data_IF_914452631506
#
_entry.id   IF_914452631506
#
_cell.length_a   1.000
_cell.length_b   1.000
_cell.length_c   1.000
_cell.angle_alpha   90.00
_cell.angle_beta   90.00
_cell.angle_gamma   90.00
#
_symmetry.space_group_name_H-M   'P 1'
#
loop_
_entity.id
_entity.type
_entity.pdbx_description
1 polymer ?
#
# COMPACT_ATOMS: atom_id res chain seq x y z
N UNK A 1 2.09 -12.48 -6.97
CA UNK A 1 0.33 -11.95 -7.00
C UNK A 1 0.09 -12.56 -8.56
N UNK A 2 -0.65 -13.47 -8.74
CA UNK A 2 -1.37 -13.72 -9.68
C UNK A 2 -0.32 -13.89 -10.81
N UNK A 3 0.94 -15.12 -10.49
CA UNK A 3 1.74 -15.54 -11.34
C UNK A 3 2.91 -14.14 -11.22
N UNK A 4 2.68 -13.30 -10.84
CA UNK A 4 3.88 -12.19 -10.75
C UNK A 4 4.39 -11.84 -9.35
N UNK A 5 5.87 -11.41 -9.67
CA UNK A 5 6.72 -11.38 -7.80
C UNK A 5 6.94 -10.09 -7.86
N UNK A 6 6.30 -9.59 -6.29
CA UNK A 6 7.30 -8.64 -6.04
C UNK A 6 7.91 -8.95 -4.65
N UNK A 7 8.77 -7.54 -4.38
CA UNK A 7 9.86 -7.63 -3.15
C UNK A 7 9.50 -6.86 -2.19
N UNK A 8 8.63 -5.69 -1.58
CA UNK A 8 8.63 -4.78 -0.99
C UNK A 8 7.04 -4.49 -0.46
N UNK A 9 5.79 -4.17 -1.55
CA UNK A 9 5.04 -3.91 -1.27
C UNK A 9 3.92 -3.94 -2.43
N UNK A 10 2.30 -4.22 -2.06
CA UNK A 10 1.79 -4.23 -3.14
C UNK A 10 0.18 -3.36 -2.87
N UNK A 11 0.08 -2.60 -3.65
CA UNK A 11 -1.41 -1.82 -2.60
C UNK A 11 -2.77 -1.83 -4.08
N UNK A 12 -3.59 -1.58 -3.33
CA UNK A 12 -5.04 -1.39 -4.30
C UNK A 12 -5.71 0.30 -3.43
N UNK A 13 -6.35 0.69 -4.09
CA UNK A 13 -7.21 2.30 -3.87
C UNK A 13 -6.23 3.30 -4.35
N UNK A 14 -6.11 4.10 -2.69
CA UNK A 14 -5.30 5.22 -2.99
C UNK A 14 -3.77 5.70 -3.36
N UNK A 15 -3.33 4.28 -3.35
CA UNK A 15 -2.01 4.02 -3.80
C UNK A 15 -2.05 3.66 -5.45
N UNK A 16 -2.64 3.29 -5.66
CA UNK A 16 -2.70 2.70 -7.28
C UNK A 16 -2.94 3.91 -8.21
N UNK A 17 -3.73 4.32 -7.78
CA UNK A 17 -4.83 5.70 -8.51
C UNK A 17 -3.46 6.85 -8.73
N UNK A 18 -2.36 7.03 -8.04
CA UNK A 18 -1.19 8.17 -7.64
C UNK A 18 0.01 8.08 -9.21
N UNK A 19 -0.31 7.15 -9.88
CA UNK A 19 0.82 7.19 -10.82
C UNK A 19 0.43 8.27 -11.82
N UNK A 20 -0.88 8.43 -12.47
CA UNK A 20 -1.76 8.76 -14.13
C UNK A 20 -0.84 10.30 -13.95
N UNK A 21 -0.52 11.44 -12.64
CA UNK A 21 -1.12 13.06 -12.98
C UNK A 21 0.09 13.79 -12.18
N UNK A 22 0.80 13.74 -12.62
CA UNK A 22 1.82 15.25 -11.64
C UNK A 22 2.84 15.54 -13.09
N UNK A 23 2.68 17.16 -13.40
CA UNK A 23 2.98 18.00 -14.27
C UNK A 23 4.82 18.30 -13.43
N UNK A 24 5.99 18.05 -14.74
CA UNK A 24 7.20 17.72 -14.74
C UNK A 24 8.30 18.66 -13.32
N UNK A 25 7.20 20.19 -13.12
CA UNK A 25 8.06 21.70 -13.26
C UNK A 25 7.70 21.92 -11.49
N UNK A 26 6.94 20.93 -10.96
CA UNK A 26 6.58 21.10 -8.92
C UNK A 26 7.66 20.07 -8.34
N UNK A 27 9.06 19.13 -9.00
CA UNK A 27 9.78 18.22 -9.35
C UNK A 27 11.14 19.03 -8.04
N UNK A 28 11.41 20.17 -7.95
CA UNK A 28 13.00 21.09 -7.00
C UNK A 28 12.60 21.48 -5.78
N UNK A 29 11.51 21.55 -5.43
CA UNK A 29 11.07 22.53 -3.99
C UNK A 29 10.63 21.65 -2.86
N UNK A 30 9.41 20.78 -3.04
CA UNK A 30 8.86 19.97 -1.91
C UNK A 30 9.33 18.65 -1.80
N UNK A 31 10.33 17.76 -2.60
CA UNK A 31 10.64 16.32 -1.92
C UNK A 31 9.73 15.38 -1.86
N UNK A 32 9.72 14.88 -0.89
CA UNK A 32 8.81 13.61 -0.48
C UNK A 32 7.27 13.98 -0.60
N UNK A 33 7.24 15.09 -0.20
CA UNK A 33 5.37 15.60 0.38
C UNK A 33 5.14 15.49 -1.69
N UNK A 34 6.06 16.26 -2.61
CA UNK A 34 4.88 15.76 -4.16
C UNK A 34 4.03 14.39 -3.90
N UNK A 35 4.77 13.58 -3.51
CA UNK A 35 4.15 12.14 -3.88
C UNK A 35 3.07 12.23 -3.00
N UNK A 36 2.72 12.37 -1.75
CA UNK A 36 1.80 12.67 -0.75
C UNK A 36 0.65 13.57 -1.11
N UNK A 37 0.87 14.85 -1.70
CA UNK A 37 0.18 15.56 -2.41
C UNK A 37 -0.56 14.97 -3.76
N UNK A 38 0.01 14.55 -4.29
CA UNK A 38 0.05 13.72 -6.04
C UNK A 38 -1.09 12.25 -5.36
N UNK A 39 -0.87 11.74 -4.36
CA UNK A 39 -1.96 10.80 -4.03
C UNK A 39 -3.11 11.38 -3.64
N UNK A 40 -2.86 12.20 -2.96
CA UNK A 40 -4.24 13.75 -2.12
C UNK A 40 -5.09 13.74 -3.50
N UNK A 41 -4.70 14.81 -4.79
CA UNK A 41 -5.63 14.90 -5.84
C UNK A 41 -5.98 14.02 -6.82
N UNK A 42 -5.66 12.57 -6.59
CA UNK A 42 -6.28 11.67 -7.44
C UNK A 42 -7.65 11.12 -6.95
N UNK A 43 -7.32 11.32 -5.33
CA UNK A 43 -8.86 10.85 -4.47
C UNK A 43 -9.90 11.65 -4.88
N UNK A 44 -9.71 12.67 -5.11
CA UNK A 44 -10.80 13.53 -5.63
C UNK A 44 -11.93 13.45 -6.87
N UNK A 45 -11.23 12.75 -7.61
CA UNK A 45 -11.68 12.05 -9.10
C UNK A 45 -12.77 10.47 -9.02
N UNK A 46 -12.06 9.68 -8.11
CA UNK A 46 -12.65 8.70 -7.82
C UNK A 46 -13.76 8.34 -6.37
N UNK A 47 -14.73 7.58 -7.00
CA UNK A 47 -15.66 7.46 -5.55
C UNK A 47 -14.76 7.29 -4.88
N UNK A 48 -15.79 6.76 -3.50
CA UNK A 48 -15.76 5.76 -2.38
C UNK A 48 -14.85 3.79 -2.94
N UNK A 49 -14.38 3.67 -3.29
CA UNK A 49 -14.75 2.19 -4.12
C UNK A 49 -14.25 1.97 -2.51
N UNK A 50 -15.24 0.71 -1.91
CA UNK A 50 -14.92 -0.74 -0.86
C UNK A 50 -13.82 -1.62 -1.69
N UNK A 51 -13.27 -1.87 -1.13
CA UNK A 51 -12.32 -3.12 -1.43
C UNK A 51 -12.80 -4.66 -0.67
N UNK A 52 -12.73 -5.45 -0.88
CA UNK A 52 -12.97 -6.27 0.07
C UNK A 52 -11.66 -7.13 -0.12
N UNK A 53 -11.27 -7.18 1.28
CA UNK A 53 -9.60 -7.79 1.38
C UNK A 53 -9.97 -9.55 2.11
N UNK A 54 -9.75 -10.49 1.63
CA UNK A 54 -9.58 -11.99 2.52
C UNK A 54 -7.97 -11.51 3.31
N UNK A 55 -8.35 -12.18 4.36
CA UNK A 55 -6.67 -12.55 4.97
C UNK A 55 -6.90 -14.04 5.59
N UNK A 56 -5.94 -14.76 5.27
CA UNK A 56 -6.35 -16.18 5.95
C UNK A 56 -7.45 -16.45 5.77
N UNK A 57 -8.67 -16.46 5.18
CA UNK A 57 -10.11 -16.67 5.41
C UNK A 57 -10.82 -15.52 6.14
N UNK A 58 -10.31 -14.52 6.67
CA UNK A 58 -11.13 -13.24 7.34
C UNK A 58 -11.16 -12.30 6.41
N UNK A 59 -12.79 -11.80 6.55
CA UNK A 59 -12.97 -10.67 5.08
C UNK A 59 -12.47 -9.32 5.83
N UNK A 60 -12.16 -8.64 4.99
CA UNK A 60 -12.51 -6.87 5.68
C UNK A 60 -13.53 -6.19 4.29
N UNK A 61 -14.03 -5.33 4.95
CA UNK A 61 -14.30 -3.90 3.42
C UNK A 61 -13.58 -2.66 3.94
N UNK A 62 -13.01 -2.41 3.00
CA UNK A 62 -11.86 -1.25 3.20
C UNK A 62 -11.88 -0.14 2.13
N UNK A 63 -11.44 0.98 2.28
CA UNK A 63 -11.11 1.94 1.16
C UNK A 63 -10.20 1.99 0.85
N UNK A 64 -9.21 1.37 1.19
CA UNK A 64 -7.92 1.29 0.78
C UNK A 64 -6.74 0.47 1.17
N UNK A 65 -6.02 -0.78 0.74
CA UNK A 65 -5.51 -1.85 1.06
C UNK A 65 -3.50 -1.53 1.07
N UNK A 66 -2.67 -1.73 1.41
CA UNK A 66 -1.45 -2.10 1.66
C UNK A 66 -1.04 -3.36 2.15
N UNK A 67 -0.86 -3.74 1.05
CA UNK A 67 0.34 -5.64 1.70
C UNK A 67 1.61 -5.33 1.63
N UNK A 68 2.23 -5.34 3.40
CA UNK A 68 4.02 -4.67 3.27
C UNK A 68 4.71 -5.93 3.42
N UNK A 69 5.74 -6.31 2.94
CA UNK A 69 6.78 -7.44 3.34
C UNK A 69 7.93 -6.33 3.99
N UNK A 70 8.40 -5.06 3.41
CA UNK A 70 8.86 -4.40 4.04
C UNK A 70 8.49 -2.88 4.81
N UNK A 71 9.20 -2.44 6.05
CA UNK A 71 8.56 -1.96 6.68
C UNK A 71 8.66 -0.27 6.88
N UNK A 72 8.98 -0.11 5.10
CA UNK A 72 9.45 1.72 4.35
C UNK A 72 8.55 1.39 3.00
N UNK A 73 8.06 2.56 3.10
CA UNK A 73 7.08 3.00 2.20
C UNK A 73 7.69 4.32 1.31
N UNK A 74 8.83 3.77 0.47
CA UNK A 74 9.55 4.49 0.38
C UNK A 74 10.51 5.32 0.82
N UNK A 75 11.93 5.74 0.72
CA UNK A 75 12.29 7.10 2.06
C UNK A 75 12.50 6.49 3.17
N UNK A 76 11.96 7.36 3.45
CA UNK A 76 11.76 7.49 5.77
C UNK A 76 10.59 7.09 6.27
N UNK A 77 9.76 6.78 5.31
CA UNK A 77 8.37 6.32 5.96
C UNK A 77 7.87 5.24 6.41
N UNK A 78 7.35 5.01 7.30
CA UNK A 78 6.89 4.01 7.70
C UNK A 78 5.79 3.47 7.89
N UNK A 79 4.95 2.64 7.31
CA UNK A 79 3.91 2.02 6.74
C UNK A 79 3.22 1.05 7.55
N UNK A 80 4.27 0.20 7.83
CA UNK A 80 3.93 -1.25 8.73
C UNK A 80 5.09 -1.39 9.41
N UNK A 81 4.97 -0.89 10.86
CA UNK A 81 6.61 -0.85 11.48
C UNK A 81 7.34 -2.57 11.84
N UNK A 82 5.91 -3.07 11.87
CA UNK A 82 6.30 -4.69 12.08
C UNK A 82 6.73 -5.60 11.09
N UNK A 83 7.05 -5.21 9.54
CA UNK A 83 6.96 -5.25 8.44
C UNK A 83 8.43 -5.49 8.14
N UNK A 84 8.56 -6.76 8.14
CA UNK A 84 10.51 -7.94 8.17
C UNK A 84 10.32 -8.68 6.89
N UNK A 85 11.31 -8.33 5.70
CA UNK A 85 11.93 -9.41 5.52
C UNK A 85 11.96 -11.18 5.95
N UNK A 86 12.54 -10.95 6.57
CA UNK A 86 12.50 -12.26 7.87
C UNK A 86 11.46 -12.85 8.40
N UNK A 87 10.58 -12.24 8.73
CA UNK A 87 9.09 -12.42 8.86
C UNK A 87 8.36 -13.53 7.94
N UNK A 88 7.73 -14.58 8.65
CA UNK A 88 6.98 -15.57 7.39
C UNK A 88 5.46 -14.87 7.12
N UNK A 89 5.63 -13.80 7.13
CA UNK A 89 4.03 -13.21 7.18
C UNK A 89 4.24 -11.82 6.22
N UNK A 90 3.17 -11.29 5.77
CA UNK A 90 2.88 -9.91 5.05
C UNK A 90 2.18 -8.94 6.71
N UNK A 91 2.67 -7.91 6.28
CA UNK A 91 1.82 -6.49 7.50
C UNK A 91 0.99 -6.66 6.45
N UNK A 92 -0.52 -6.34 6.31
CA UNK A 92 -1.48 -5.76 5.72
C UNK A 92 -2.50 -4.65 6.60
N UNK A 93 -2.20 -3.42 5.81
CA UNK A 93 -2.56 -2.16 6.22
C UNK A 93 -3.67 -2.23 5.67
N UNK A 94 -5.50 -2.23 6.55
CA UNK A 94 -6.40 -1.34 6.49
C UNK A 94 -6.59 -0.04 6.14
N UNK A 95 -7.13 0.37 5.34
CA UNK A 95 -7.42 2.52 5.59
C UNK A 95 -9.02 1.92 5.48
N UNK A 96 -9.78 1.65 7.02
CA UNK A 96 -11.40 1.70 6.79
C UNK A 96 -12.05 3.63 5.88
N UNK A 97 -11.42 4.17 6.03
CA UNK A 97 -11.92 5.75 5.51
C UNK A 97 -11.53 5.65 4.30
N UNK A 98 -12.93 6.34 3.70
CA UNK A 98 -12.32 6.41 2.25
C UNK A 98 -12.36 8.49 1.73
N UNK A 99 -12.31 8.90 1.24
CA UNK A 99 -12.01 10.29 0.36
C UNK A 99 -10.96 11.17 1.04
N UNK A 100 -11.19 12.40 0.40
CA UNK A 100 -9.80 13.08 0.61
C UNK A 100 -9.45 13.69 1.48
N UNK A 101 -10.40 13.95 2.74
CA UNK A 101 -9.80 13.87 4.50
C UNK A 101 -9.02 13.36 4.45
N UNK A 102 -9.54 11.55 4.21
CA UNK A 102 -9.19 10.66 4.97
C UNK A 102 -7.56 10.18 4.55
N UNK A 103 -7.17 10.26 3.04
CA UNK A 103 -6.45 10.47 2.61
C UNK A 103 -5.24 10.95 3.35
N UNK A 104 -5.67 12.47 3.35
CA UNK A 104 -4.87 13.63 4.22
C UNK A 104 -4.81 13.57 5.45
N UNK A 105 -5.28 12.76 6.20
CA UNK A 105 -4.79 12.52 7.54
C UNK A 105 -4.11 11.56 7.67
N UNK A 106 -4.39 10.15 7.14
CA UNK A 106 -3.24 9.00 6.40
C UNK A 106 -1.76 9.77 6.03
N UNK A 107 -1.79 10.53 5.07
CA UNK A 107 -0.72 11.35 4.50
C UNK A 107 0.06 11.75 5.30
N UNK A 108 -0.41 12.46 6.53
CA UNK A 108 -0.11 13.00 7.64
C UNK A 108 0.48 12.61 8.50
N UNK A 109 -0.07 11.26 9.25
CA UNK A 109 0.46 10.37 9.88
C UNK A 109 1.08 9.71 9.21
N UNK A 110 1.27 9.21 8.62
CA UNK A 110 2.42 8.48 7.81
C UNK A 110 3.87 9.42 7.90
N UNK A 111 3.50 10.72 7.30
CA UNK A 111 5.10 11.80 7.13
C UNK A 111 4.96 11.80 9.22
N UNK A 112 4.10 11.63 10.06
CA UNK A 112 5.14 12.12 11.73
C UNK A 112 5.08 10.62 11.94
N UNK A 113 4.89 9.38 11.23
CA UNK A 113 5.53 8.30 12.08
C UNK A 113 4.32 7.31 12.34
N UNK A 114 3.13 7.85 12.68
CA UNK A 114 2.08 7.73 13.54
C UNK A 114 1.21 6.95 12.92
N UNK A 115 0.85 6.42 11.56
CA UNK A 115 -0.42 6.04 11.06
C UNK A 115 -0.96 4.28 11.72
N UNK A 116 0.06 3.66 12.18
CA UNK A 116 0.01 2.47 13.40
C UNK A 116 -1.12 3.15 14.13
N UNK A 117 -0.80 4.33 14.82
CA UNK A 117 -1.74 4.49 16.14
C UNK A 117 -3.38 5.09 15.40
N UNK A 118 -3.88 5.39 14.41
CA UNK A 118 -4.72 5.96 13.83
C UNK A 118 -6.03 5.10 14.20
N UNK A 119 -6.75 5.00 14.75
CA UNK A 119 -8.24 4.07 15.04
C UNK A 119 -8.99 3.61 13.92
N UNK A 120 -8.62 4.19 12.60
CA UNK A 120 -9.51 3.44 11.82
C UNK A 120 -8.50 3.09 10.35
N UNK A 121 -7.24 2.39 11.20
CA UNK A 121 -6.20 1.91 9.88
C UNK A 121 -6.04 0.44 11.13
N UNK A 122 -5.99 -0.46 10.55
CA UNK A 122 -6.12 -1.58 11.18
C UNK A 122 -4.81 -2.44 10.47
N UNK A 123 -3.75 -3.07 11.09
CA UNK A 123 -2.94 -3.76 10.20
C UNK A 123 -2.60 -5.12 10.98
N UNK A 124 -2.93 -5.99 10.29
CA UNK A 124 -3.03 -7.67 9.75
C UNK A 124 -2.00 -8.18 9.77
N UNK A 125 -1.06 -9.49 10.29
CA UNK A 125 -0.44 -10.47 9.88
C UNK A 125 -0.97 -11.03 8.89
N UNK A 126 -0.63 -11.59 7.51
CA UNK A 126 -1.08 -12.46 6.68
C UNK A 126 -0.58 -13.20 5.64
N UNK A 127 -0.68 -14.29 5.40
CA UNK A 127 0.12 -14.78 4.55
C UNK A 127 -0.31 -15.60 3.11
N UNK A 128 -1.50 -15.17 3.12
CA UNK A 128 -2.73 -15.25 1.89
C UNK A 128 -3.58 -14.09 2.25
N UNK A 129 -3.61 -13.20 0.93
CA UNK A 129 -4.27 -11.83 0.62
C UNK A 129 -5.24 -11.89 -0.75
N UNK A 130 -6.72 -11.77 -0.72
CA UNK A 130 -7.23 -12.05 -2.00
C UNK A 130 -7.60 -10.35 -1.73
N UNK A 131 -7.53 -9.57 -2.67
CA UNK A 131 -8.37 -8.24 -2.69
C UNK A 131 -9.21 -7.90 -4.03
N UNK A 132 -10.38 -7.76 -4.13
CA UNK A 132 -11.78 -7.77 -4.71
C UNK A 132 -12.02 -6.07 -4.39
N UNK A 133 -12.55 -5.55 -5.58
CA UNK A 133 -12.76 -4.34 -5.80
C UNK A 133 -13.54 -4.10 -7.19
N UNK A 134 -14.07 -2.80 -7.35
CA UNK A 134 -14.11 -2.57 -8.98
C UNK A 134 -13.30 -3.41 -10.03
N UNK A 135 -14.34 -3.47 -11.03
CA UNK A 135 -13.07 -4.50 -12.11
C UNK A 135 -12.39 -3.58 -12.71
N UNK A 136 -11.31 -4.08 -12.91
CA UNK A 136 -10.04 -3.27 -13.89
C UNK A 136 -9.39 -2.43 -12.97
N UNK A 137 -9.85 -2.11 -11.63
CA UNK A 137 -9.14 -1.03 -10.45
C UNK A 137 -7.61 -1.65 -10.91
N UNK A 138 -6.37 -0.69 -10.79
CA UNK A 138 -4.75 -0.86 -10.98
C UNK A 138 -4.34 -1.38 -9.73
N UNK A 139 -3.34 -1.90 -9.36
CA UNK A 139 -2.72 -2.44 -8.58
C UNK A 139 -1.47 -2.12 -8.61
N UNK A 140 -0.89 -1.44 -7.53
CA UNK A 140 0.32 -1.13 -8.34
C UNK A 140 1.19 -2.35 -7.41
N UNK A 141 2.69 -2.35 -7.55
CA UNK A 141 3.63 -3.34 -6.71
C UNK A 141 4.68 -2.98 -6.80
N UNK A 142 5.70 -2.77 -6.09
CA UNK A 142 7.33 -2.16 -5.86
C UNK A 142 7.31 -0.53 -6.39
N UNK A 143 6.09 0.24 -6.36
CA UNK A 143 6.12 1.57 -7.21
C UNK A 143 5.51 1.58 -8.33
N UNK A 144 5.78 0.51 -9.23
CA UNK A 144 5.40 0.37 -10.63
C UNK A 144 3.44 -0.27 -10.71
N UNK A 145 2.87 -0.25 -11.56
CA UNK A 145 1.72 -0.90 -11.97
C UNK A 145 1.84 -1.88 -12.57
N UNK A 146 1.35 -2.98 -11.55
CA UNK A 146 1.94 -4.31 -11.34
C UNK A 146 0.76 -5.15 -12.04
N UNK A 147 -0.98 -5.02 -12.03
CA UNK A 147 -2.10 -5.47 -12.27
C UNK A 147 -3.29 -5.01 -12.08
N UNK A 148 -4.07 -5.18 -12.61
CA UNK A 148 -5.78 -5.11 -12.27
C UNK A 148 -6.19 -5.99 -11.36
N UNK A 149 -7.16 -5.36 -10.28
CA UNK A 149 -8.26 -5.98 -9.29
C UNK A 149 -9.07 -7.39 -10.27
N UNK A 150 -9.61 -8.46 -9.83
CA UNK A 150 -8.49 -9.07 -8.73
C UNK A 150 -6.96 -9.63 -8.22
N UNK A 151 -6.97 -9.35 -7.16
CA UNK A 151 -5.60 -9.83 -7.11
C UNK A 151 -5.33 -10.78 -5.78
N UNK A 152 -4.77 -11.82 -6.42
CA UNK A 152 -4.70 -12.64 -5.58
C UNK A 152 -2.86 -12.85 -4.63
N UNK A 153 -2.34 -12.63 -3.31
CA UNK A 153 -1.56 -12.28 -2.98
C UNK A 153 -1.37 -13.65 -2.47
N UNK A 154 0.14 -14.03 -2.80
CA UNK A 154 0.76 -15.37 -1.44
C UNK A 154 2.00 -15.67 -1.08
N UNK A 155 2.20 -15.54 0.49
CA UNK A 155 3.74 -15.72 0.50
C UNK A 155 4.30 -16.96 0.05
N UNK A 156 5.31 -15.98 -0.86
CA UNK A 156 6.46 -17.49 -0.82
C UNK A 156 7.57 -17.58 0.18
N UNK A 157 7.60 -18.70 0.89
CA UNK A 157 8.54 -19.17 1.72
C UNK A 157 9.96 -19.20 0.76
N UNK A 158 11.24 -18.94 1.26
CA UNK A 158 13.14 -19.14 0.41
C UNK A 158 12.48 -18.33 -0.66
N UNK A 159 11.79 -17.38 -1.53
CA UNK A 159 12.21 -16.65 -2.69
C UNK A 159 13.02 -16.45 -3.49
N UNK A 160 14.40 -15.74 -2.59
CA UNK A 160 15.35 -15.14 -2.97
C UNK A 160 16.31 -15.11 -1.71
N UNK A 161 17.28 -15.01 -2.32
CA UNK A 161 19.28 -15.12 -1.76
C UNK A 161 19.01 -13.53 -1.64
N UNK A 162 19.04 -12.88 -0.25
CA UNK A 162 19.59 -11.55 -0.30
C UNK A 162 20.89 -11.17 -0.16
N UNK A 163 22.23 -10.28 -0.45
CA UNK A 163 23.37 -10.12 -0.24
C UNK A 163 23.24 -8.65 0.72
N UNK A 164 23.94 -8.81 2.03
CA UNK A 164 23.72 -7.43 2.78
C UNK A 164 25.51 -7.18 3.17
N UNK A 165 25.30 -6.15 3.47
CA UNK A 165 26.63 -5.15 4.01
C UNK A 165 27.31 -5.85 5.51
N UNK A 166 27.88 -6.43 5.79
CA UNK A 166 28.66 -7.03 6.85
C UNK A 166 27.70 -6.02 7.72
N UNK A 167 27.71 -6.48 9.10
CA UNK A 167 26.84 -5.32 10.59
C UNK A 167 28.39 -4.68 11.12
#
# INVERSE_FOLDING_TARGET
>A
MNGRRFALMVGAGFDAHVVASVDARAKKWLGQLAYVMAGLTTTLRFGRPTYRVTLDGDVWEVASVVVAKGHRYGGGFVVAPEASLWRPDFQVVLFRRGGPLASLRYGVALMLGDLHRRSDVDIVPATDVRIEGPAGDPVQGDGDRLTALPANIRLLRDAAVVVMPKA
#
